data_IF_540414234987
#
_entry.id   IF_540414234987
#
_cell.length_a   1.000
_cell.length_b   1.000
_cell.length_c   1.000
_cell.angle_alpha   90.00
_cell.angle_beta   90.00
_cell.angle_gamma   90.00
#
_symmetry.space_group_name_H-M   'P 1'
#
loop_
_entity.id
_entity.type
_entity.pdbx_description
1 polymer ?
#
# COMPACT_ATOMS: atom_id res chain seq x y z
N UNK A 1 4.41 -16.27 -11.44
CA UNK A 1 3.72 -17.15 -10.48
C UNK A 1 2.25 -17.14 -10.03
N UNK A 2 1.68 -18.11 -10.18
CA UNK A 2 0.13 -17.32 -10.05
C UNK A 2 -0.63 -18.89 -8.99
N UNK A 3 -0.92 -18.41 -7.96
CA UNK A 3 -1.32 -18.90 -6.91
C UNK A 3 -1.31 -18.61 -5.69
N UNK A 4 -2.20 -17.99 -4.94
CA UNK A 4 -2.70 -18.28 -3.82
C UNK A 4 -4.35 -18.17 -3.30
N UNK A 5 -5.10 -17.04 -4.42
CA UNK A 5 -6.05 -16.93 -3.39
C UNK A 5 -7.28 -15.64 -4.43
N UNK A 6 -7.17 -15.92 -5.73
CA UNK A 6 -8.14 -15.05 -6.53
C UNK A 6 -7.80 -15.30 -7.87
N UNK A 7 -7.17 -15.79 -8.69
CA UNK A 7 -7.09 -15.74 -10.21
C UNK A 7 -6.88 -14.30 -10.53
N UNK A 8 -6.85 -13.95 -11.56
CA UNK A 8 -6.44 -12.49 -12.32
C UNK A 8 -7.49 -11.24 -12.03
N UNK A 9 -8.31 -11.73 -11.03
CA UNK A 9 -9.40 -10.70 -10.70
C UNK A 9 -8.90 -10.09 -9.17
N UNK A 10 -7.99 -11.03 -8.84
CA UNK A 10 -7.50 -10.62 -7.31
C UNK A 10 -6.54 -9.48 -7.72
N UNK A 11 -5.62 -9.95 -8.89
CA UNK A 11 -4.52 -9.17 -9.19
C UNK A 11 -4.78 -7.84 -10.09
N UNK A 12 -6.28 -7.70 -10.64
CA UNK A 12 -6.63 -6.93 -10.93
C UNK A 12 -7.25 -5.64 -9.64
N UNK A 13 -7.28 -6.31 -8.64
CA UNK A 13 -7.96 -5.52 -7.87
C UNK A 13 -6.98 -4.98 -6.51
N UNK A 14 -5.70 -5.79 -6.88
CA UNK A 14 -4.59 -5.27 -6.25
C UNK A 14 -4.13 -4.09 -6.96
N UNK A 15 -3.10 -3.44 -5.94
CA UNK A 15 -2.03 -1.98 -6.16
C UNK A 15 -0.75 -3.09 -7.24
N UNK A 16 -0.20 -2.02 -7.41
CA UNK A 16 1.11 -2.20 -8.35
C UNK A 16 2.30 -2.23 -6.98
N UNK A 17 2.59 -3.12 -6.68
CA UNK A 17 4.28 -3.56 -5.41
C UNK A 17 5.01 -2.12 -5.30
N UNK A 18 4.73 -1.31 -6.30
CA UNK A 18 5.67 0.29 -6.53
C UNK A 18 5.13 0.85 -4.86
N UNK A 19 3.76 0.84 -4.53
CA UNK A 19 3.40 1.66 -3.18
C UNK A 19 4.01 1.29 -1.94
N UNK A 20 3.87 0.21 -1.68
CA UNK A 20 5.16 -0.38 -0.79
C UNK A 20 6.34 -0.05 -0.80
N UNK A 21 7.12 -0.27 -2.06
CA UNK A 21 8.81 0.89 -2.44
C UNK A 21 8.16 1.99 -1.75
N UNK A 22 7.50 2.73 -2.56
CA UNK A 22 7.85 4.36 -2.52
C UNK A 22 7.43 4.25 -0.75
N UNK A 23 6.43 3.63 0.02
CA UNK A 23 6.33 3.74 1.59
C UNK A 23 7.70 3.41 1.97
N UNK A 24 7.71 2.50 1.79
CA UNK A 24 9.25 2.27 2.45
C UNK A 24 10.27 3.31 2.38
N UNK A 25 10.36 4.16 1.28
CA UNK A 25 11.42 5.35 1.04
C UNK A 25 10.53 6.44 1.97
N UNK A 26 9.44 6.51 1.25
CA UNK A 26 8.88 7.62 2.52
C UNK A 26 9.28 7.43 4.18
N UNK A 27 8.86 6.26 4.78
CA UNK A 27 9.35 5.75 6.29
C UNK A 27 11.25 6.16 6.32
N UNK A 28 11.91 5.18 5.48
CA UNK A 28 13.19 5.73 5.80
C UNK A 28 14.18 7.24 5.72
N UNK A 29 13.04 7.75 4.76
CA UNK A 29 13.73 8.94 4.95
C UNK A 29 13.39 9.70 6.05
N UNK A 30 12.59 9.45 6.92
CA UNK A 30 12.70 10.20 8.47
C UNK A 30 13.01 10.58 9.52
N UNK A 31 12.85 11.43 10.13
CA UNK A 31 13.93 11.42 10.97
C UNK A 31 14.24 9.98 12.39
N UNK A 32 15.49 9.86 12.26
CA UNK A 32 15.53 8.44 13.32
C UNK A 32 15.12 7.95 14.26
N UNK A 33 14.45 8.94 15.01
CA UNK A 33 13.84 8.78 16.36
C UNK A 33 12.60 8.46 15.94
N UNK A 34 11.68 8.50 14.88
CA UNK A 34 10.61 7.72 13.95
C UNK A 34 10.35 6.51 13.98
N UNK A 35 10.32 5.47 15.29
CA UNK A 35 10.46 4.14 15.35
C UNK A 35 9.29 3.54 16.43
N UNK A 36 9.08 2.32 16.28
CA UNK A 36 7.85 1.40 17.13
C UNK A 36 6.89 1.30 16.26
N UNK A 37 6.61 1.93 14.97
CA UNK A 37 5.33 2.38 14.41
C UNK A 37 5.11 1.34 13.78
N UNK A 38 3.58 0.59 13.33
CA UNK A 38 3.26 -0.17 12.53
C UNK A 38 2.56 0.38 11.36
N UNK A 39 2.96 1.31 10.01
CA UNK A 39 2.65 1.84 9.18
C UNK A 39 1.90 1.02 8.16
N UNK A 40 0.46 1.23 7.81
CA UNK A 40 -0.06 1.30 6.62
C UNK A 40 0.66 2.06 5.21
N UNK A 41 1.35 1.40 3.89
CA UNK A 41 1.02 2.08 3.17
C UNK A 41 1.24 3.57 2.65
N UNK A 42 -0.40 3.06 2.57
CA UNK A 42 -1.39 4.44 1.70
C UNK A 42 -1.53 5.91 3.36
N UNK A 43 -1.07 5.32 4.89
CA UNK A 43 -0.98 6.19 5.09
C UNK A 43 0.84 6.99 5.16
N UNK A 44 1.60 5.94 5.42
CA UNK A 44 2.73 6.49 5.39
C UNK A 44 3.13 7.51 4.07
N UNK A 45 2.28 6.93 2.57
CA UNK A 45 2.57 8.16 1.43
C UNK A 45 1.38 9.48 1.68
N UNK A 46 0.23 9.25 2.47
CA UNK A 46 0.08 10.85 3.14
C UNK A 46 0.47 11.48 3.56
N UNK A 47 1.55 10.77 4.81
CA UNK A 47 2.23 11.82 5.86
C UNK A 47 3.54 12.29 5.51
N UNK A 48 3.97 12.17 3.64
CA UNK A 48 4.68 12.25 2.76
C UNK A 48 3.86 13.34 1.76
N UNK A 49 2.62 13.64 1.69
CA UNK A 49 1.96 14.30 0.64
C UNK A 49 1.59 14.01 -0.42
N UNK A 50 1.72 12.43 -0.57
CA UNK A 50 1.07 11.61 -1.62
C UNK A 50 -0.38 10.93 -1.36
N UNK A 51 -1.45 11.47 -1.76
CA UNK A 51 -2.63 11.43 -1.82
C UNK A 51 -3.16 10.96 -2.86
N UNK A 52 -2.80 10.98 -4.12
CA UNK A 52 -3.25 10.49 -5.75
C UNK A 52 -2.59 9.01 -5.45
N UNK A 53 -3.25 7.98 -5.22
CA UNK A 53 -2.90 6.73 -5.10
C UNK A 53 -2.71 6.07 -6.29
N UNK A 54 -3.98 6.85 -7.57
CA UNK A 54 -4.18 6.00 -8.58
C UNK A 54 -3.07 5.85 -9.65
N UNK A 55 -2.04 6.33 -9.57
CA UNK A 55 -0.50 5.91 -10.51
C UNK A 55 -0.20 4.31 -9.93
N UNK A 56 -1.00 4.00 -8.90
CA UNK A 56 -0.21 2.49 -8.19
C UNK A 56 -1.85 1.50 -8.63
N UNK A 57 -2.30 1.90 -9.34
CA UNK A 57 -3.31 1.14 -10.27
C UNK A 57 -4.47 0.73 -9.28
N UNK A 58 -5.07 -0.47 -9.62
CA UNK A 58 -5.98 -1.40 -8.26
C UNK A 58 -7.25 -1.06 -9.16
N UNK A 59 -7.89 -2.24 -10.11
CA UNK A 59 -9.37 -1.58 -10.72
C UNK A 59 -10.40 -1.97 -9.06
N UNK A 60 -11.51 -0.36 -9.30
CA UNK A 60 -12.62 -0.82 -7.94
C UNK A 60 -13.72 -1.72 -7.91
N UNK A 61 -14.01 -2.34 -6.98
CA UNK A 61 -13.41 -1.95 -5.28
C UNK A 61 -11.49 -2.40 -5.20
N UNK A 62 -10.60 -1.43 -4.76
CA UNK A 62 -9.67 -2.04 -4.29
C UNK A 62 -10.08 -2.91 -3.23
N UNK A 63 -9.42 -4.29 -3.51
CA UNK A 63 -9.22 -4.90 -2.07
C UNK A 63 -8.32 -5.01 -1.15
N UNK A 64 -9.08 -5.17 0.22
CA UNK A 64 -8.30 -4.88 1.81
C UNK A 64 -7.46 -5.96 2.08
N UNK A 65 -6.15 -5.19 2.34
CA UNK A 65 -5.28 -6.61 2.82
C UNK A 65 -5.96 -7.57 4.02
N UNK A 66 -5.44 -8.78 4.44
CA UNK A 66 -5.58 -9.16 5.66
C UNK A 66 -5.11 -8.38 6.47
N UNK A 67 -5.90 -8.28 7.81
CA UNK A 67 -5.38 -7.38 9.09
C UNK A 67 -6.05 -5.87 8.83
N UNK A 68 -6.68 -5.53 7.81
CA UNK A 68 -7.27 -4.21 7.71
C UNK A 68 -8.51 -4.26 7.47
N UNK A 69 -9.48 -3.41 8.12
CA UNK A 69 -10.67 -3.34 8.27
C UNK A 69 -10.94 -2.00 7.54
N UNK A 70 -12.20 -2.08 6.53
CA UNK A 70 -12.32 -0.34 6.16
C UNK A 70 -13.29 0.32 7.10
N UNK A 71 -12.76 1.96 6.85
CA UNK A 71 -13.00 2.86 7.71
C UNK A 71 -14.40 3.26 7.34
#
# INVERSE_FOLDING_TARGET
>A
MRNLLGGDDAVAHSRSPQIMADAAVAVLGQDSTNTGRCYLDVEALAEAGVTDLSVYGGQEPVEYDIFVDPR
#
